data_IF_598364814393
#
_entry.id   IF_598364814393
#
_cell.length_a   1.000
_cell.length_b   1.000
_cell.length_c   1.000
_cell.angle_alpha   90.00
_cell.angle_beta   90.00
_cell.angle_gamma   90.00
#
_symmetry.space_group_name_H-M   'P 1'
#
loop_
_entity.id
_entity.type
_entity.pdbx_description
1 polymer ?
#
# COMPACT_ATOMS: atom_id res chain seq x y z
N UNK A 1 -3.26 10.70 -12.54
CA UNK A 1 -2.64 9.85 -11.36
C UNK A 1 -2.04 10.88 -10.31
N UNK A 2 -2.44 11.06 -9.25
CA UNK A 2 -2.12 11.55 -7.33
C UNK A 2 -0.80 10.45 -7.31
N UNK A 3 0.18 11.22 -7.08
CA UNK A 3 1.53 10.62 -6.33
C UNK A 3 2.06 11.58 -5.28
N UNK A 4 2.22 10.82 -3.98
CA UNK A 4 2.24 11.49 -3.30
C UNK A 4 3.55 11.27 -2.43
N UNK A 5 4.60 12.07 -1.80
CA UNK A 5 6.21 12.24 -1.82
C UNK A 5 6.30 12.78 -1.09
N UNK A 6 7.20 12.93 0.50
CA UNK A 6 7.47 14.33 1.87
C UNK A 6 8.85 13.70 1.42
N UNK A 7 9.86 13.12 0.77
CA UNK A 7 11.25 13.35 0.73
C UNK A 7 12.00 14.41 -0.55
N UNK A 8 12.58 15.49 -0.18
CA UNK A 8 12.54 16.69 -1.17
C UNK A 8 13.76 16.23 -1.85
N UNK A 9 14.53 15.16 -2.37
CA UNK A 9 15.70 14.42 -3.32
C UNK A 9 14.31 13.37 -4.13
N UNK A 10 13.10 12.80 -3.44
CA UNK A 10 12.19 12.10 -4.37
C UNK A 10 11.23 13.04 -4.93
N UNK A 11 10.70 13.78 -4.46
CA UNK A 11 10.11 14.92 -5.02
C UNK A 11 10.63 16.01 -5.81
N UNK A 12 12.04 16.27 -5.96
CA UNK A 12 12.55 17.28 -6.87
C UNK A 12 12.45 15.81 -8.35
N UNK A 13 13.07 14.51 -8.27
CA UNK A 13 12.64 13.54 -9.30
C UNK A 13 11.03 13.60 -9.90
N UNK A 14 10.38 13.36 -9.41
CA UNK A 14 8.87 13.21 -9.51
C UNK A 14 8.27 14.34 -10.02
N UNK A 15 8.54 15.79 -9.90
CA UNK A 15 8.42 16.91 -10.05
C UNK A 15 9.01 16.86 -11.83
N UNK A 16 10.04 16.97 -12.10
CA UNK A 16 11.13 16.59 -13.21
C UNK A 16 10.67 15.83 -14.45
N UNK A 17 9.96 14.21 -14.08
CA UNK A 17 9.52 13.50 -14.68
C UNK A 17 8.05 13.51 -15.01
N UNK A 18 7.32 14.42 -13.98
CA UNK A 18 5.86 14.74 -14.38
C UNK A 18 5.74 16.38 -15.16
N UNK A 19 6.56 16.90 -15.85
CA UNK A 19 6.72 18.02 -16.29
C UNK A 19 6.08 18.06 -17.65
N UNK A 20 6.11 17.05 -18.18
CA UNK A 20 5.62 16.39 -19.81
C UNK A 20 4.14 15.97 -19.43
N UNK A 21 3.69 15.22 -18.44
CA UNK A 21 2.11 15.00 -18.38
C UNK A 21 1.56 15.24 -17.16
N UNK A 22 1.55 16.86 -17.38
CA UNK A 22 1.14 17.48 -16.04
C UNK A 22 -0.08 17.77 -15.57
N UNK A 23 -0.89 17.17 -17.25
CA UNK A 23 -2.68 17.61 -17.07
C UNK A 23 -2.74 16.53 -16.60
N UNK A 24 -2.43 15.05 -17.00
CA UNK A 24 -2.53 13.53 -16.17
C UNK A 24 -2.27 13.91 -14.81
N UNK A 25 -1.00 14.07 -14.35
CA UNK A 25 -0.76 13.49 -13.60
C UNK A 25 -0.56 15.19 -11.95
N UNK A 26 -0.63 15.01 -10.79
CA UNK A 26 0.13 15.71 -10.12
C UNK A 26 0.94 15.21 -8.93
N UNK A 27 1.62 15.67 -8.28
CA UNK A 27 2.36 15.22 -7.21
C UNK A 27 1.40 16.24 -6.01
N UNK A 28 1.58 15.35 -4.87
CA UNK A 28 0.86 16.14 -3.02
C UNK A 28 2.72 15.84 -2.59
N UNK A 29 3.13 17.01 -2.00
CA UNK A 29 4.22 16.78 -1.08
C UNK A 29 3.74 16.38 0.21
N UNK A 30 4.17 15.34 0.95
CA UNK A 30 4.03 14.88 2.07
C UNK A 30 4.10 13.81 1.90
N UNK A 31 3.99 13.38 3.77
CA UNK A 31 3.83 11.64 3.56
C UNK A 31 2.72 11.22 4.13
N UNK A 32 1.98 10.18 4.00
CA UNK A 32 0.74 9.72 4.16
C UNK A 32 0.52 9.18 5.48
N UNK A 33 -0.24 9.70 5.92
CA UNK A 33 -0.92 9.75 7.51
C UNK A 33 -2.19 10.17 7.57
N UNK A 34 -2.18 10.77 9.42
CA UNK A 34 -1.31 10.42 10.12
C UNK A 34 -1.36 9.24 10.76
N UNK A 35 -0.65 8.10 11.28
CA UNK A 35 -1.24 6.52 11.75
C UNK A 35 0.15 6.76 13.02
N UNK A 36 -0.27 6.63 14.35
CA UNK A 36 0.47 6.34 15.77
C UNK A 36 1.53 7.68 15.94
N UNK A 37 2.59 7.36 16.59
CA UNK A 37 3.03 8.83 17.32
C UNK A 37 4.41 8.50 16.90
N UNK A 38 4.99 9.32 16.44
CA UNK A 38 6.79 9.35 16.48
C UNK A 38 7.02 8.22 15.37
N UNK A 39 7.17 8.33 14.55
CA UNK A 39 8.06 7.88 13.15
C UNK A 39 8.98 8.44 12.76
N UNK A 40 10.26 8.65 12.19
CA UNK A 40 11.05 8.82 11.21
C UNK A 40 11.29 8.52 9.83
N UNK A 41 11.55 9.49 8.62
CA UNK A 41 11.63 8.94 7.42
C UNK A 41 12.99 8.99 7.51
N UNK A 42 13.52 8.06 6.74
CA UNK A 42 15.86 7.67 6.66
C UNK A 42 15.51 7.38 4.96
N UNK A 43 16.53 8.13 4.53
CA UNK A 43 16.72 7.68 3.21
C UNK A 43 18.17 6.74 2.90
N UNK A 44 17.88 5.48 2.84
CA UNK A 44 19.01 4.99 2.19
C UNK A 44 19.30 4.49 0.52
N UNK A 45 20.81 5.22 0.24
CA UNK A 45 20.62 5.45 -1.37
C UNK A 45 19.33 5.34 -2.22
N UNK A 46 19.20 4.77 -2.74
CA UNK A 46 17.55 5.15 -3.74
C UNK A 46 16.77 4.78 -3.52
N UNK A 47 16.51 4.56 -1.87
CA UNK A 47 15.09 4.18 -1.49
C UNK A 47 15.16 4.88 -0.01
N UNK A 48 14.11 5.19 0.46
CA UNK A 48 13.90 5.78 1.67
C UNK A 48 12.46 5.11 2.83
N UNK A 49 12.28 4.89 3.61
CA UNK A 49 11.16 4.24 4.84
C UNK A 49 11.24 4.84 5.67
N UNK A 50 9.97 4.34 6.41
CA UNK A 50 9.93 5.04 7.99
C UNK A 50 10.89 4.04 9.08
N UNK A 51 10.96 4.65 10.27
CA UNK A 51 11.77 3.59 11.32
C UNK A 51 11.15 4.52 12.50
N UNK A 52 11.05 3.63 13.58
CA UNK A 52 11.28 3.54 14.98
C UNK A 52 11.98 5.28 15.01
N UNK A 53 11.27 6.60 15.47
CA UNK A 53 12.16 7.70 15.70
C UNK A 53 12.57 7.49 17.64
N UNK A 54 13.69 6.96 16.82
CA UNK A 54 15.10 7.05 18.41
C UNK A 54 15.48 7.90 18.86
N UNK A 55 15.23 9.23 18.54
CA UNK A 55 16.08 10.48 18.81
C UNK A 55 17.47 10.77 17.86
N UNK A 56 17.52 10.11 17.15
CA UNK A 56 19.03 10.07 16.58
C UNK A 56 18.91 10.60 14.84
N UNK A 57 18.64 11.52 14.87
CA UNK A 57 18.98 12.45 13.50
C UNK A 57 18.08 11.85 12.18
N UNK A 58 16.99 11.17 12.26
CA UNK A 58 15.85 11.32 11.68
C UNK A 58 15.22 12.25 11.32
N UNK A 59 14.22 12.13 10.06
CA UNK A 59 13.54 13.54 10.23
C UNK A 59 12.21 13.01 10.55
N UNK A 60 11.78 13.73 11.83
CA UNK A 60 10.33 13.53 12.56
C UNK A 60 9.58 13.61 11.55
N UNK A 61 8.43 13.09 11.12
CA UNK A 61 7.32 13.68 10.34
C UNK A 61 6.01 14.05 11.07
N UNK A 62 6.08 15.54 10.73
CA UNK A 62 5.01 16.00 11.39
C UNK A 62 3.50 16.94 10.58
N UNK A 63 4.04 16.70 9.46
CA UNK A 63 2.84 16.78 8.29
C UNK A 63 2.77 15.80 7.76
N UNK A 64 1.39 15.64 7.66
CA UNK A 64 0.91 14.76 6.87
C UNK A 64 -0.21 14.76 6.39
N UNK A 65 -0.19 14.13 4.94
CA UNK A 65 -1.27 13.67 4.09
C UNK A 65 -2.39 12.94 4.07
N UNK A 66 -3.42 13.28 4.69
CA UNK A 66 -4.64 11.96 4.87
C UNK A 66 -5.09 11.60 3.55
N UNK A 67 -5.34 9.90 3.98
CA UNK A 67 -5.73 9.54 2.94
C UNK A 67 -6.75 9.51 2.46
N UNK A 68 -7.74 10.32 3.09
CA UNK A 68 -9.37 10.88 2.70
C UNK A 68 -9.29 12.23 2.10
N UNK A 69 -8.45 12.95 2.46
CA UNK A 69 -8.32 14.17 1.52
C UNK A 69 -7.31 13.84 -0.26
N UNK A 70 -6.77 13.35 0.02
CA UNK A 70 -6.51 12.14 -1.66
C UNK A 70 -7.42 12.05 -2.62
N UNK A 71 -8.74 10.68 -1.58
CA UNK A 71 -9.50 10.17 -2.02
C UNK A 71 -10.57 11.18 -2.46
N UNK A 72 -10.52 12.43 -1.96
CA UNK A 72 -11.61 13.35 -2.76
C UNK A 72 -11.43 14.03 -3.77
N UNK A 73 -9.89 13.48 -4.53
CA UNK A 73 -9.04 14.78 -5.54
C UNK A 73 -9.30 14.21 -6.70
N UNK A 74 -9.91 12.73 -7.21
CA UNK A 74 -10.35 12.14 -8.30
C UNK A 74 -12.08 11.96 -7.80
N UNK A 75 -12.83 12.43 -9.68
CA UNK A 75 -13.86 12.44 -10.03
C UNK A 75 -14.73 11.17 -9.60
N UNK A 76 -16.04 11.42 -9.29
CA UNK A 76 -16.91 10.37 -8.21
C UNK A 76 -16.75 9.48 -9.37
N UNK A 77 -17.18 9.51 -10.69
CA UNK A 77 -17.31 8.23 -11.31
C UNK A 77 -16.23 7.69 -12.21
N UNK A 78 -14.71 8.34 -11.50
CA UNK A 78 -13.18 7.50 -11.68
C UNK A 78 -13.23 5.93 -11.23
N UNK A 79 -12.76 5.23 -11.68
CA UNK A 79 -12.32 4.17 -11.41
C UNK A 79 -11.19 4.69 -10.41
N UNK A 80 -10.90 4.08 -9.22
CA UNK A 80 -9.54 4.63 -7.88
C UNK A 80 -9.37 3.26 -7.81
N UNK A 81 -7.66 3.34 -8.29
CA UNK A 81 -6.53 2.18 -7.52
C UNK A 81 -5.91 3.02 -6.65
N UNK A 82 -5.68 2.76 -5.31
CA UNK A 82 -4.84 3.06 -4.58
C UNK A 82 -3.82 1.94 -4.45
N UNK A 83 -2.43 2.61 -4.66
CA UNK A 83 -1.22 1.86 -4.99
C UNK A 83 -0.43 2.80 -3.51
N UNK A 84 0.31 1.70 -2.65
CA UNK A 84 0.92 1.85 -1.46
C UNK A 84 2.24 0.68 -1.50
N UNK A 85 3.33 1.30 -0.78
CA UNK A 85 4.39 0.91 -1.28
C UNK A 85 5.62 2.38 -0.44
N UNK A 86 5.28 1.83 0.94
CA UNK A 86 5.91 2.71 1.73
C UNK A 86 6.33 2.14 3.49
N UNK A 87 7.69 1.12 2.67
CA UNK A 87 8.37 0.56 3.60
C UNK A 87 8.08 0.48 4.37
N UNK A 88 7.39 -0.65 5.10
CA UNK A 88 7.35 -0.58 6.57
C UNK A 88 5.75 -0.07 7.18
N UNK A 89 5.43 0.50 6.36
CA UNK A 89 4.52 1.40 6.94
C UNK A 89 3.17 1.40 5.60
N UNK A 90 2.86 0.38 4.89
CA UNK A 90 1.51 -0.18 3.85
C UNK A 90 0.63 -0.43 5.07
N UNK A 91 0.70 -1.45 5.90
CA UNK A 91 -0.12 -2.32 7.13
C UNK A 91 -0.70 -1.06 7.84
N UNK A 92 0.02 -0.20 8.37
CA UNK A 92 -0.23 0.68 9.53
C UNK A 92 -0.61 1.60 8.76
N UNK A 93 -1.07 2.67 7.51
CA UNK A 93 -1.96 3.61 6.93
C UNK A 93 -3.10 2.67 6.64
N UNK A 94 -3.59 1.35 5.93
CA UNK A 94 -3.95 0.93 5.44
C UNK A 94 -5.39 0.83 7.12
N UNK A 95 -4.21 -0.05 7.94
CA UNK A 95 -5.42 -0.44 9.21
C UNK A 95 -6.00 0.54 9.69
N UNK A 96 -5.24 1.80 9.95
CA UNK A 96 -5.99 2.86 10.51
C UNK A 96 -6.90 3.87 9.66
N UNK A 97 -6.73 3.61 7.89
CA UNK A 97 -7.73 4.31 6.90
C UNK A 97 -8.84 3.86 6.57
N UNK A 98 -8.37 2.24 6.37
CA UNK A 98 -9.49 1.31 5.31
C UNK A 98 -10.56 1.99 5.09
N UNK A 99 -11.57 2.68 6.27
CA UNK A 99 -12.76 2.61 5.53
C UNK A 99 -12.55 3.95 4.59
N UNK A 100 -11.93 5.00 4.59
CA UNK A 100 -12.08 5.82 3.64
C UNK A 100 -11.68 5.20 2.39
N UNK A 101 -10.29 4.31 2.31
CA UNK A 101 -9.82 3.90 0.94
C UNK A 101 -10.94 2.93 0.64
N UNK A 102 -11.40 1.77 1.33
CA UNK A 102 -12.19 0.87 0.68
C UNK A 102 -13.79 1.47 0.02
N UNK A 103 -14.34 2.51 0.71
CA UNK A 103 -15.33 2.73 0.30
C UNK A 103 -15.37 3.83 -1.12
N UNK A 104 -13.87 4.04 -1.55
CA UNK A 104 -13.63 5.22 -2.21
C UNK A 104 -12.54 4.10 -3.61
N UNK A 105 -12.13 3.40 -3.55
CA UNK A 105 -10.87 2.60 -4.30
C UNK A 105 -11.79 0.83 -4.53
N UNK A 106 -11.70 1.17 -5.89
CA UNK A 106 -12.01 -0.09 -6.96
C UNK A 106 -11.07 -1.31 -6.58
N UNK A 107 -10.19 -0.52 -6.63
CA UNK A 107 -8.93 -1.51 -6.09
C UNK A 107 -8.19 -0.98 -4.72
N UNK A 108 -7.16 -1.90 -4.53
CA UNK A 108 -6.44 -1.22 -3.37
C UNK A 108 -4.94 -2.47 -3.88
N UNK A 109 -4.14 -1.99 -3.69
CA UNK A 109 -2.38 -2.74 -4.42
C UNK A 109 -1.65 -2.43 -3.13
N UNK A 110 -0.89 -2.96 -2.36
CA UNK A 110 0.07 -2.87 -1.25
C UNK A 110 1.08 -3.90 -1.42
N UNK A 111 2.54 -3.59 -0.72
CA UNK A 111 3.29 -4.22 -0.25
C UNK A 111 2.70 -4.93 0.82
N UNK A 112 2.98 -6.44 1.56
CA UNK A 112 2.38 -6.48 2.45
C UNK A 112 3.21 -7.24 3.49
N UNK A 113 4.09 -6.61 4.42
CA UNK A 113 5.23 -7.23 4.84
C UNK A 113 5.05 -7.35 6.74
N UNK A 114 4.04 -8.18 7.44
CA UNK A 114 3.57 -7.72 8.34
C UNK A 114 4.80 -8.26 9.23
N UNK A 115 6.13 -8.96 8.81
CA UNK A 115 7.15 -8.98 10.14
C UNK A 115 7.97 -7.84 10.21
N UNK A 116 7.81 -6.74 8.90
CA UNK A 116 8.65 -5.84 9.31
C UNK A 116 7.88 -4.65 9.46
N UNK A 117 6.17 -4.74 9.75
CA UNK A 117 5.56 -3.59 9.97
C UNK A 117 6.19 -2.75 10.96
N UNK A 118 6.15 -1.36 10.93
CA UNK A 118 6.50 -0.89 11.58
C UNK A 118 5.36 0.21 12.47
N UNK A 119 4.30 -0.72 12.40
CA UNK A 119 3.05 0.01 13.26
C UNK A 119 3.01 -1.12 14.29
N UNK A 120 1.54 -0.75 14.62
CA UNK A 120 1.27 -1.23 15.90
C UNK A 120 1.06 -3.13 15.72
N UNK A 121 1.82 -4.25 16.01
CA UNK A 121 1.59 -5.24 16.07
C UNK A 121 -0.07 -5.96 15.69
N UNK A 122 -0.75 -5.38 16.20
CA UNK A 122 -1.93 -5.39 16.23
C UNK A 122 -2.58 -4.86 14.78
N UNK A 123 -2.40 -3.73 14.21
CA UNK A 123 -2.41 -3.26 12.99
C UNK A 123 -2.90 -4.75 11.89
N UNK A 124 -1.85 -5.67 11.65
CA UNK A 124 -1.70 -6.67 10.71
C UNK A 124 -3.42 -7.57 10.97
N UNK A 125 -3.79 -7.81 11.93
CA UNK A 125 -5.27 -8.41 12.62
C UNK A 125 -6.44 -7.36 11.99
N UNK A 126 -5.88 -6.14 12.28
CA UNK A 126 -6.90 -5.22 11.74
C UNK A 126 -7.30 -5.27 10.45
N UNK A 127 -5.62 -4.89 9.77
CA UNK A 127 -6.37 -5.20 8.32
C UNK A 127 -7.04 -6.15 7.66
N UNK A 128 -5.99 -7.58 8.21
CA UNK A 128 -6.96 -8.82 7.94
C UNK A 128 -8.17 -8.87 8.00
N UNK A 129 -8.90 -8.19 9.01
CA UNK A 129 -10.48 -8.67 9.34
C UNK A 129 -10.62 -7.57 7.99
N UNK A 130 -10.47 -6.59 8.20
CA UNK A 130 -11.02 -5.08 7.32
C UNK A 130 -10.85 -5.70 6.43
N UNK A 131 -9.50 -6.33 5.26
CA UNK A 131 -10.13 -7.05 3.95
C UNK A 131 -11.01 -8.02 4.15
N UNK A 132 -10.89 -9.08 4.79
CA UNK A 132 -11.92 -9.96 4.86
C UNK A 132 -13.70 -9.19 4.77
N UNK A 133 -14.21 -8.44 5.58
CA UNK A 133 -14.84 -7.50 5.58
C UNK A 133 -15.74 -7.19 4.37
N UNK A 134 -14.28 -6.56 3.78
CA UNK A 134 -15.11 -5.22 2.48
C UNK A 134 -15.17 -6.20 1.37
N UNK A 135 -15.65 -7.46 1.21
CA UNK A 135 -15.95 -8.36 0.33
C UNK A 135 -15.68 -8.30 -1.15
N UNK A 136 -13.86 -7.76 -1.00
CA UNK A 136 -13.15 -7.86 -1.75
C UNK A 136 -12.33 -9.35 -2.35
N UNK A 137 -12.25 -10.14 -3.26
CA UNK A 137 -11.44 -11.17 -3.52
C UNK A 137 -9.79 -10.61 -3.97
N UNK A 138 -8.79 -11.23 -3.06
CA UNK A 138 -7.86 -10.74 -2.89
C UNK A 138 -6.69 -11.76 -4.17
N UNK A 139 -5.39 -10.88 -4.66
CA UNK A 139 -4.58 -11.64 -5.80
C UNK A 139 -3.31 -11.43 -5.08
N UNK A 140 -2.74 -12.26 -4.29
CA UNK A 140 -1.39 -12.03 -3.69
C UNK A 140 -0.60 -13.00 -4.78
N UNK A 141 0.57 -12.41 -4.76
CA UNK A 141 1.70 -12.14 -5.89
C UNK A 141 3.18 -12.14 -4.88
N UNK A 142 3.99 -12.99 -5.27
CA UNK A 142 5.26 -13.23 -4.43
C UNK A 142 6.23 -11.87 -4.76
N UNK A 143 7.02 -11.56 -4.52
CA UNK A 143 7.75 -10.26 -4.64
C UNK A 143 8.74 -10.38 -6.05
N UNK A 144 7.99 -11.62 -6.98
CA UNK A 144 8.78 -11.60 -8.13
C UNK A 144 7.55 -11.39 -9.58
N UNK A 145 5.91 -10.77 -8.59
CA UNK A 145 4.91 -10.87 -9.07
C UNK A 145 4.27 -12.06 -9.98
N UNK A 146 4.66 -13.08 -9.28
CA UNK A 146 4.31 -14.70 -9.29
C UNK A 146 2.82 -14.47 -8.49
N UNK A 147 1.95 -14.73 -9.57
CA UNK A 147 0.45 -15.00 -8.23
C UNK A 147 0.34 -16.18 -7.52
N UNK A 148 0.57 -16.23 -6.55
CA UNK A 148 0.84 -17.34 -5.48
C UNK A 148 -0.63 -17.86 -5.20
N UNK A 149 -1.49 -17.08 -4.81
CA UNK A 149 -2.77 -17.56 -4.68
C UNK A 149 -4.19 -16.53 -4.95
N UNK A 150 -5.48 -16.98 -4.89
CA UNK A 150 -6.49 -16.28 -5.00
C UNK A 150 -7.34 -16.09 -3.82
N UNK A 151 -7.51 -14.98 -3.05
CA UNK A 151 -8.13 -15.40 -1.43
C UNK A 151 -9.41 -15.46 -2.25
N UNK A 152 -10.62 -15.34 -2.15
CA UNK A 152 -12.61 -15.15 -2.15
C UNK A 152 -12.28 -14.64 -1.04
N UNK A 153 -14.00 -13.34 -1.47
CA UNK A 153 -13.92 -12.49 0.07
C UNK A 153 -14.46 -13.48 1.22
N UNK A 154 -13.55 -12.68 2.03
CA UNK A 154 -13.88 -13.30 3.62
C UNK A 154 -12.97 -14.08 4.01
N UNK A 155 -11.62 -14.93 3.32
CA UNK A 155 -10.64 -15.60 3.17
C UNK A 155 -10.28 -15.00 4.46
N UNK A 156 -10.25 -14.47 5.83
CA UNK A 156 -9.07 -14.20 7.01
C UNK A 156 -8.26 -15.03 7.33
N UNK A 157 -8.80 -16.97 7.45
CA UNK A 157 -7.71 -17.86 7.40
C UNK A 157 -6.52 -17.74 6.43
N UNK A 158 -6.79 -17.64 5.03
CA UNK A 158 -5.62 -17.69 3.97
C UNK A 158 -4.79 -16.32 4.08
N UNK A 159 -5.40 -15.48 4.72
CA UNK A 159 -4.59 -14.33 5.09
C UNK A 159 -3.58 -14.23 6.59
N UNK A 160 -4.39 -14.80 7.56
CA UNK A 160 -3.29 -15.45 8.69
C UNK A 160 -2.37 -16.27 8.22
N UNK A 161 -2.78 -16.71 7.04
CA UNK A 161 -1.68 -18.14 6.85
C UNK A 161 -0.28 -17.31 6.06
N UNK A 162 -0.77 -17.02 5.20
CA UNK A 162 0.37 -15.74 4.95
C UNK A 162 1.41 -14.88 5.83
N UNK A 163 0.25 -14.60 6.25
CA UNK A 163 1.14 -13.61 7.60
C UNK A 163 2.22 -14.58 8.17
N UNK A 164 1.46 -15.50 8.71
CA UNK A 164 2.05 -16.60 9.59
C UNK A 164 3.90 -16.86 8.50
N UNK A 165 3.11 -17.44 7.36
CA UNK A 165 4.43 -17.75 6.44
C UNK A 165 5.43 -16.79 6.40
N UNK A 166 5.00 -15.11 6.03
CA UNK A 166 6.14 -14.43 5.78
C UNK A 166 6.56 -14.40 7.29
N UNK A 167 6.42 -14.96 8.39
CA UNK A 167 7.05 -14.65 9.56
C UNK A 167 8.29 -15.12 9.66
N UNK A 168 8.14 -16.87 9.32
CA UNK A 168 8.46 -18.34 9.20
C UNK A 168 9.65 -17.89 8.24
N UNK A 169 9.22 -17.14 6.83
CA UNK A 169 10.29 -16.47 5.77
C UNK A 169 11.35 -16.00 6.55
N UNK A 170 10.89 -14.78 7.23
CA UNK A 170 12.19 -14.12 7.81
C UNK A 170 12.98 -14.37 9.27
N UNK A 171 12.51 -15.50 9.79
CA UNK A 171 12.74 -16.38 11.22
C UNK A 171 14.01 -17.26 10.93
N UNK A 172 13.77 -17.99 9.70
CA UNK A 172 14.17 -19.04 8.88
C UNK A 172 15.28 -18.65 8.01
N UNK A 173 15.82 -16.95 7.73
CA UNK A 173 16.14 -16.11 6.94
C UNK A 173 15.92 -16.83 5.51
N UNK A 174 14.99 -16.54 4.49
CA UNK A 174 14.42 -17.17 3.55
C UNK A 174 14.15 -15.68 2.78
N UNK A 175 13.99 -15.88 1.62
CA UNK A 175 14.42 -14.73 0.56
C UNK A 175 12.83 -14.01 0.21
N UNK A 176 11.93 -14.41 0.86
CA UNK A 176 10.96 -13.74 0.36
C UNK A 176 10.37 -12.74 1.33
N UNK A 177 10.45 -11.42 1.20
CA UNK A 177 11.04 -10.44 2.52
C UNK A 177 9.09 -9.63 2.47
N UNK A 178 8.67 -10.01 1.41
CA UNK A 178 6.80 -9.22 1.64
C UNK A 178 6.44 -9.75 0.25
N UNK A 179 4.90 -10.02 0.43
CA UNK A 179 4.22 -9.81 -0.83
C UNK A 179 3.32 -8.89 -1.10
N UNK A 180 3.25 -9.19 -2.35
CA UNK A 180 2.38 -7.75 -4.00
C UNK A 180 0.63 -9.05 -3.44
N UNK A 181 -0.19 -7.91 -2.29
CA UNK A 181 -1.57 -8.38 -2.04
C UNK A 181 -2.51 -7.18 -3.18
N UNK A 182 -3.33 -7.08 -4.00
CA UNK A 182 -4.25 -6.64 -5.16
C UNK A 182 -5.49 -6.83 -4.35
N UNK A 183 -6.12 -6.03 -3.55
CA UNK A 183 -7.83 -6.15 -2.93
C UNK A 183 -8.80 -5.85 -3.97
N UNK A 184 -9.60 -6.60 -4.89
CA UNK A 184 -10.53 -6.23 -6.14
C UNK A 184 -11.42 -5.99 -5.33
N UNK A 185 -12.58 -4.89 -5.71
CA UNK A 185 -13.97 -5.06 -6.32
C UNK A 185 -14.07 -5.77 -7.39
N UNK A 186 -15.86 -6.70 -7.63
CA UNK A 186 -15.76 -7.07 -8.37
C UNK A 186 -15.76 -6.46 -9.73
N UNK A 187 -15.98 -4.99 -9.37
CA UNK A 187 -16.29 -4.06 -10.88
C UNK A 187 -15.03 -3.57 -11.32
N UNK A 188 -13.75 -3.94 -10.22
CA UNK A 188 -11.77 -3.53 -11.13
C UNK A 188 -11.67 -5.24 -11.52
N UNK A 189 -12.15 -6.57 -10.77
CA UNK A 189 -12.15 -7.72 -11.13
C UNK A 189 -12.49 -7.99 -12.63
N UNK A 190 -13.82 -7.85 -12.84
CA UNK A 190 -14.36 -7.80 -14.26
C UNK A 190 -13.11 -6.94 -15.56
N UNK A 191 -12.95 -5.37 -14.94
CA UNK A 191 -12.04 -5.10 -15.56
C UNK A 191 -10.39 -5.32 -16.26
N UNK A 192 -9.82 -5.92 -15.01
CA UNK A 192 -8.89 -6.61 -15.66
C UNK A 192 -9.43 -8.02 -16.35
N UNK A 193 -10.01 -8.77 -16.09
CA UNK A 193 -10.48 -10.13 -16.78
C UNK A 193 -10.61 -9.36 -18.01
N UNK A 194 -11.15 -8.73 -18.62
CA UNK A 194 -12.04 -8.39 -20.10
C UNK A 194 -10.43 -7.63 -20.56
N UNK A 195 -9.75 -6.97 -20.30
CA UNK A 195 -8.44 -6.92 -20.65
C UNK A 195 -7.45 -7.83 -21.08
N UNK A 196 -7.31 -9.08 -20.07
CA UNK A 196 -6.58 -10.23 -20.58
C UNK A 196 -7.04 -11.21 -21.52
N UNK A 197 -8.40 -11.24 -21.98
CA UNK A 197 -8.91 -12.22 -22.98
C UNK A 197 -8.77 -11.09 -24.46
N UNK A 198 -8.23 -9.75 -24.28
CA UNK A 198 -8.15 -9.06 -25.48
C UNK A 198 -6.80 -9.22 -25.94
N UNK A 199 -5.78 -9.57 -25.58
CA UNK A 199 -4.38 -10.02 -25.83
C UNK A 199 -3.82 -11.05 -26.48
N UNK A 200 -5.23 -12.26 -26.26
CA UNK A 200 -5.14 -13.43 -27.10
C UNK A 200 -6.04 -13.78 -28.19
N UNK A 201 -6.53 -12.60 -28.87
CA UNK A 201 -6.79 -12.38 -30.31
C UNK A 201 -6.20 -11.21 -31.09
#
# INVERSE_FOLDING_TARGET
MISVEGDPTFLGYLTRNLAPPAERATVVEGFVGPVGTRVSFSRAGSTGGFQPDEGTGAHTVEDWVSPASLLEMPAPEDLVVWKSDIDGFDIHVLAHHWNAIDARCDAVWFEYDSPRTLGDPADDERLIQALAESGRTLLVHDNLERLMVELPPGDSAGLRTLSHWLHEQVEGHVVVPYLDVRALTERAKNVLQANCSRVVD
#
